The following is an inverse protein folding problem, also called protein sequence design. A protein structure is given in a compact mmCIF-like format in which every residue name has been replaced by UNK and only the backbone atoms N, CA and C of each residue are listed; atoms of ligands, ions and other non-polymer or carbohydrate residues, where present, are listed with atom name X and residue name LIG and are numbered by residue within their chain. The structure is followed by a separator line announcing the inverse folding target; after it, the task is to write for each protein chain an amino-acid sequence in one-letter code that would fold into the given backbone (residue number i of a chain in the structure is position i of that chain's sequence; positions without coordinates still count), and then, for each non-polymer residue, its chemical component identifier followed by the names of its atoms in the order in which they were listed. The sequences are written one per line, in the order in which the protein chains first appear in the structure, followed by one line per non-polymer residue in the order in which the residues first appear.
data_IF_777990250232
#
_entry.id   IF_777990250232
#
_cell.length_a   1.000
_cell.length_b   1.000
_cell.length_c   1.000
_cell.angle_alpha   90.00
_cell.angle_beta   90.00
_cell.angle_gamma   90.00
#
_symmetry.space_group_name_H-M   'P 1'
#
loop_
_entity.id
_entity.type
_entity.pdbx_description
1 polymer ?
#
# COMPACT_ATOMS: atom_id res chain seq x y z
N UNK A 1 -22.65 -30.34 6.33
CA UNK A 1 -21.38 -30.01 6.78
C UNK A 1 -20.92 -28.98 5.62
N UNK A 2 -20.93 -27.66 6.23
CA UNK A 2 -20.51 -26.87 5.24
C UNK A 2 -19.32 -27.02 4.12
N UNK A 3 -19.59 -26.25 3.00
CA UNK A 3 -18.52 -26.97 2.00
C UNK A 3 -17.28 -26.37 1.88
N UNK A 4 -17.55 -25.78 3.04
CA UNK A 4 -15.43 -25.09 3.56
C UNK A 4 -15.13 -25.55 4.28
N UNK A 5 -14.15 -26.30 4.21
CA UNK A 5 -13.10 -26.93 5.02
C UNK A 5 -12.07 -25.32 5.92
N UNK A 6 -12.32 -24.96 6.31
CA UNK A 6 -11.91 -24.02 7.27
C UNK A 6 -12.69 -23.57 9.01
N UNK A 7 -10.64 -23.73 9.59
CA UNK A 7 -11.55 -23.47 11.03
C UNK A 7 -11.24 -21.74 11.24
N UNK A 8 -12.12 -20.82 12.22
CA UNK A 8 -12.34 -19.91 12.26
C UNK A 8 -10.99 -19.05 12.68
N UNK A 9 -10.66 -20.12 13.71
CA UNK A 9 -8.92 -19.40 14.67
C UNK A 9 -7.34 -20.09 13.80
N UNK A 10 -7.84 -20.56 12.42
CA UNK A 10 -6.83 -20.46 11.38
C UNK A 10 -6.67 -19.19 10.33
N UNK A 11 -8.03 -18.75 9.74
CA UNK A 11 -8.45 -17.37 9.34
C UNK A 11 -7.68 -16.22 9.81
N UNK A 12 -8.14 -16.51 11.50
CA UNK A 12 -7.85 -15.30 12.44
C UNK A 12 -6.21 -15.54 12.34
N UNK A 13 -5.76 -16.58 12.42
CA UNK A 13 -3.84 -16.36 12.40
C UNK A 13 -3.47 -15.78 11.25
N UNK A 14 -4.07 -16.57 10.32
CA UNK A 14 -3.25 -16.07 8.68
C UNK A 14 -3.53 -14.65 8.26
N UNK A 15 -4.54 -14.42 8.75
CA UNK A 15 -5.03 -12.72 8.49
C UNK A 15 -4.13 -12.11 9.38
N UNK A 16 -3.35 -12.86 10.98
CA UNK A 16 -2.74 -11.79 11.75
C UNK A 16 -1.36 -11.67 11.13
N UNK A 17 -1.07 -12.77 10.38
CA UNK A 17 -0.03 -12.52 10.09
C UNK A 17 0.48 -11.67 8.88
N UNK A 18 -0.57 -11.54 8.16
CA UNK A 18 -1.04 -10.57 7.07
C UNK A 18 -0.59 -8.96 7.26
N UNK A 19 -1.43 -8.82 8.81
CA UNK A 19 -1.05 -7.76 9.16
C UNK A 19 0.29 -7.55 9.41
N UNK A 20 0.92 -8.40 10.06
CA UNK A 20 2.34 -8.01 10.60
C UNK A 20 3.01 -8.09 9.27
N UNK A 21 2.96 -8.40 8.53
CA UNK A 21 3.46 -8.30 7.10
C UNK A 21 2.93 -6.72 6.53
N UNK A 22 2.29 -6.20 6.55
CA UNK A 22 1.56 -5.28 5.98
C UNK A 22 2.52 -3.86 7.34
N UNK A 23 2.56 -4.14 8.64
CA UNK A 23 3.36 -3.43 9.39
C UNK A 23 4.87 -3.30 8.90
N UNK A 24 4.99 -4.05 8.49
CA UNK A 24 6.91 -4.60 8.20
C UNK A 24 6.71 -3.72 6.89
N UNK A 25 6.02 -3.51 5.87
CA UNK A 25 6.24 -2.88 4.84
C UNK A 25 5.78 -1.46 4.70
N UNK A 26 5.00 -1.07 5.57
CA UNK A 26 4.74 0.54 6.47
C UNK A 26 6.37 1.00 6.76
N UNK A 27 7.04 0.11 7.67
CA UNK A 27 8.19 0.58 8.66
C UNK A 27 8.99 0.65 7.29
N UNK A 28 9.24 -0.63 6.15
CA UNK A 28 9.98 -0.20 4.59
C UNK A 28 10.13 0.90 4.05
N UNK A 29 8.91 1.00 3.94
CA UNK A 29 8.77 2.53 2.94
C UNK A 29 9.06 3.62 3.81
N UNK A 30 8.84 3.83 5.00
CA UNK A 30 9.53 4.55 5.88
C UNK A 30 10.73 5.07 5.94
N UNK A 31 11.26 3.50 5.93
CA UNK A 31 12.89 3.34 6.39
C UNK A 31 13.30 4.04 4.96
N UNK A 32 12.92 3.39 3.40
CA UNK A 32 13.57 3.79 2.20
C UNK A 32 13.48 4.92 1.98
N UNK A 33 12.11 5.88 1.95
CA UNK A 33 12.01 7.41 1.95
C UNK A 33 12.97 8.26 2.84
N UNK A 34 13.83 7.51 3.79
CA UNK A 34 14.36 8.48 4.58
C UNK A 34 16.05 8.30 4.04
N UNK A 35 15.81 6.82 3.44
CA UNK A 35 17.42 6.76 2.99
C UNK A 35 17.73 7.50 1.77
N UNK A 36 16.25 7.49 1.10
CA UNK A 36 16.18 8.22 -0.41
C UNK A 36 16.73 9.94 -0.36
N UNK A 37 15.93 10.51 0.47
CA UNK A 37 16.06 12.11 1.37
C UNK A 37 17.63 12.01 1.40
N UNK A 38 18.38 11.22 2.51
CA UNK A 38 19.75 11.75 2.80
C UNK A 38 20.26 11.26 1.76
N UNK A 39 20.44 10.07 0.52
CA UNK A 39 21.41 10.02 -0.81
C UNK A 39 20.97 11.02 -1.80
N UNK A 40 19.62 11.93 -1.78
CA UNK A 40 19.79 13.22 -2.35
C UNK A 40 20.15 14.04 -1.73
N UNK A 41 20.38 14.35 -0.57
CA UNK A 41 21.10 15.37 0.30
C UNK A 41 22.56 15.48 -0.22
N UNK A 42 22.60 14.17 -0.17
CA UNK A 42 24.27 13.85 -0.32
C UNK A 42 24.87 13.88 -1.88
N UNK A 43 23.76 14.01 -2.82
CA UNK A 43 24.27 13.90 -4.29
C UNK A 43 24.55 15.09 -4.66
N UNK A 44 25.00 16.02 -3.91
CA UNK A 44 25.69 17.45 -4.59
C UNK A 44 24.71 18.42 -5.27
N UNK A 45 24.65 19.14 -5.73
CA UNK A 45 24.45 19.86 -6.44
C UNK A 45 25.09 20.18 -7.97
N UNK A 46 24.52 20.88 -9.10
CA UNK A 46 25.37 21.48 -10.19
C UNK A 46 24.90 22.84 -9.85
N UNK A 47 25.46 23.81 -9.04
CA UNK A 47 25.42 24.99 -9.42
C UNK A 47 27.12 25.89 -9.42
N UNK A 48 26.90 26.74 -10.32
CA UNK A 48 27.71 27.68 -9.79
C UNK A 48 27.74 28.71 -8.77
N UNK A 49 29.24 29.37 -8.36
CA UNK A 49 29.29 29.85 -6.66
C UNK A 49 27.60 30.43 -6.82
N UNK A 50 26.98 30.14 -5.74
CA UNK A 50 26.10 31.01 -5.20
C UNK A 50 26.06 31.10 -4.01
N UNK A 51 26.00 32.33 -3.46
CA UNK A 51 25.50 32.77 -1.90
C UNK A 51 24.21 31.76 -1.77
N UNK A 52 24.15 30.97 -1.07
CA UNK A 52 22.50 30.53 -0.76
C UNK A 52 22.50 29.41 -0.74
N UNK A 53 21.32 28.69 -0.47
CA UNK A 53 20.76 27.62 -0.28
C UNK A 53 21.26 26.82 -1.47
N UNK A 54 22.18 25.56 -1.69
CA UNK A 54 22.03 24.92 -2.94
C UNK A 54 21.07 24.00 -3.28
N UNK A 55 20.69 24.66 -4.88
CA UNK A 55 19.47 23.73 -5.83
C UNK A 55 19.50 22.25 -5.77
N UNK A 56 18.42 21.41 -5.77
CA UNK A 56 18.75 20.13 -6.15
C UNK A 56 18.90 19.99 -7.08
N UNK A 57 20.08 19.45 -7.54
CA UNK A 57 20.91 18.32 -8.63
C UNK A 57 20.12 17.65 -8.55
N UNK A 58 20.32 17.03 -9.99
CA UNK A 58 20.23 16.12 -11.03
C UNK A 58 19.55 14.59 -10.61
N UNK A 59 20.53 14.28 -9.52
CA UNK A 59 20.35 12.92 -9.09
C UNK A 59 19.30 13.06 -8.15
N UNK A 60 19.30 14.11 -7.05
CA UNK A 60 18.51 14.55 -5.84
C UNK A 60 16.99 14.67 -6.55
N UNK A 61 16.53 15.04 -7.78
CA UNK A 61 15.64 15.10 -8.29
C UNK A 61 14.39 13.78 -9.38
N UNK A 62 16.05 12.85 -9.80
CA UNK A 62 15.46 11.65 -10.39
C UNK A 62 15.21 10.47 -8.55
N UNK A 63 15.85 10.64 -7.80
CA UNK A 63 15.24 9.95 -6.30
C UNK A 63 14.27 10.37 -6.00
N UNK A 64 13.70 11.52 -5.53
CA UNK A 64 12.48 12.30 -5.83
C UNK A 64 11.23 11.94 -6.62
N UNK A 65 11.65 11.59 -7.77
CA UNK A 65 10.75 10.89 -8.81
C UNK A 65 10.56 9.16 -8.50
N UNK A 66 11.67 9.01 -7.79
CA UNK A 66 11.50 7.25 -8.06
C UNK A 66 11.12 7.01 -6.82
N UNK A 67 11.09 7.89 -5.70
CA UNK A 67 10.33 7.78 -4.60
C UNK A 67 8.97 7.94 -4.63
N UNK A 68 8.64 8.96 -5.41
CA UNK A 68 6.80 9.00 -5.68
C UNK A 68 6.65 7.70 -6.26
N UNK A 69 7.28 7.51 -7.29
CA UNK A 69 6.32 5.94 -8.15
C UNK A 69 6.51 5.08 -7.36
N UNK A 70 7.55 4.51 -6.58
CA UNK A 70 8.08 3.20 -6.19
C UNK A 70 7.05 3.10 -4.60
N UNK A 71 6.58 4.37 -3.91
CA UNK A 71 5.81 4.24 -2.74
C UNK A 71 4.32 3.93 -3.06
N UNK A 72 3.82 4.79 -4.11
CA UNK A 72 2.71 4.47 -4.93
C UNK A 72 2.34 2.19 -4.77
N UNK A 73 2.90 1.88 -5.59
CA UNK A 73 3.08 0.44 -5.65
C UNK A 73 3.33 -0.18 -4.03
N UNK A 74 4.22 -0.02 -3.39
CA UNK A 74 3.97 -0.39 -1.83
C UNK A 74 3.19 -0.26 -1.19
N UNK A 75 2.42 0.99 -1.15
CA UNK A 75 1.10 1.14 -0.47
C UNK A 75 -0.33 0.51 -0.92
N UNK A 76 0.18 0.46 -2.51
CA UNK A 76 -0.81 -0.09 -3.37
C UNK A 76 -0.64 -1.95 -2.77
N UNK A 77 0.27 -2.75 -2.52
CA UNK A 77 0.29 -4.35 -2.19
C UNK A 77 0.03 -3.87 -0.57
N UNK A 78 0.63 -3.60 0.53
CA UNK A 78 -0.36 -3.24 1.54
C UNK A 78 -1.57 -2.87 1.47
N UNK A 79 -2.26 -2.31 0.98
CA UNK A 79 -4.58 -1.81 1.16
C UNK A 79 -4.72 -3.56 0.04
N UNK A 80 -3.66 -4.16 -0.95
CA UNK A 80 -4.38 -5.04 -1.65
C UNK A 80 -4.50 -6.60 -0.81
N UNK A 81 -3.11 -6.04 -0.02
CA UNK A 81 -3.29 -7.42 1.46
C UNK A 81 -4.09 -7.42 2.26
N UNK A 82 -4.48 -6.06 2.82
CA UNK A 82 -5.76 -5.37 3.73
C UNK A 82 -6.84 -6.24 3.53
N UNK A 83 -7.24 -5.72 2.27
CA UNK A 83 -8.35 -6.03 1.67
C UNK A 83 -8.74 -7.47 1.55
N UNK A 84 -7.71 -8.31 1.06
CA UNK A 84 -7.66 -9.59 0.70
C UNK A 84 -8.22 -10.28 2.72
N UNK A 85 -7.08 -9.86 3.56
CA UNK A 85 -7.38 -10.11 4.74
C UNK A 85 -8.50 -9.84 5.43
N UNK A 86 -9.37 -8.59 4.93
CA UNK A 86 -10.40 -8.49 5.69
C UNK A 86 -11.39 -9.26 5.08
N UNK A 87 -11.60 -8.94 3.65
CA UNK A 87 -12.25 -10.30 2.63
C UNK A 87 -12.56 -11.09 3.44
N UNK A 88 -11.18 -11.88 3.93
CA UNK A 88 -11.11 -13.52 4.09
C UNK A 88 -12.24 -13.62 5.88
N UNK A 89 -11.51 -12.46 7.01
CA UNK A 89 -12.59 -12.39 8.18
C UNK A 89 -14.10 -12.37 8.04
N UNK A 90 -14.28 -11.46 6.81
CA UNK A 90 -15.99 -11.52 6.80
C UNK A 90 -16.49 -12.12 6.15
N UNK A 91 -15.68 -12.94 5.29
CA UNK A 91 -16.64 -14.38 4.83
C UNK A 91 -16.76 -15.65 5.55
N UNK A 92 -15.73 -15.54 6.45
CA UNK A 92 -15.73 -16.88 7.45
C UNK A 92 -16.71 -16.10 8.70
N UNK A 93 -16.69 -15.05 9.48
CA UNK A 93 -17.87 -14.37 9.84
C UNK A 93 -19.50 -14.68 9.39
N UNK A 94 -19.52 -14.54 8.12
CA UNK A 94 -20.84 -14.62 7.57
C UNK A 94 -21.09 -16.09 7.07
N UNK A 95 -20.30 -17.22 7.07
CA UNK A 95 -20.31 -18.38 7.15
C UNK A 95 -20.48 -18.77 8.65
N UNK A 96 -19.88 -18.42 9.37
CA UNK A 96 -20.10 -19.03 11.13
C UNK A 96 -21.74 -18.79 11.30
N UNK A 97 -22.02 -17.74 10.78
CA UNK A 97 -23.03 -17.42 11.19
C UNK A 97 -24.33 -17.89 10.54
N UNK A 98 -24.16 -19.10 9.91
CA UNK A 98 -24.65 -19.53 8.46
C UNK A 98 -25.38 -19.05 7.41
N UNK A 99 -24.59 -17.47 6.99
CA UNK A 99 -25.22 -16.33 5.79
C UNK A 99 -24.22 -17.17 4.95
N UNK A 100 -24.48 -17.93 3.65
CA UNK A 100 -23.18 -18.07 2.96
C UNK A 100 -23.10 -17.62 2.00
N UNK A 101 -24.31 -17.07 1.11
CA UNK A 101 -24.46 -16.05 0.39
C UNK A 101 -23.62 -14.53 0.27
N UNK A 102 -23.85 -14.38 1.73
CA UNK A 102 -23.19 -12.79 2.38
C UNK A 102 -21.20 -13.29 2.35
N UNK A 103 -21.29 -14.37 2.86
CA UNK A 103 -20.08 -15.22 3.27
C UNK A 103 -19.41 -15.05 1.23
N UNK A 104 -19.90 -15.58 0.39
CA UNK A 104 -19.39 -15.35 -0.74
C UNK A 104 -19.09 -13.74 -1.87
N UNK A 105 -20.33 -13.39 -1.15
CA UNK A 105 -20.25 -11.74 -1.62
C UNK A 105 -19.20 -10.88 -0.80
N UNK A 106 -18.72 -11.95 0.36
CA UNK A 106 -17.42 -10.58 1.34
C UNK A 106 -16.37 -11.45 0.02
N UNK A 107 -16.31 -12.67 -0.31
CA UNK A 107 -15.01 -13.21 -0.61
C UNK A 107 -14.83 -12.56 -2.15
N UNK A 108 -15.94 -12.32 -3.02
CA UNK A 108 -16.05 -11.62 -4.09
C UNK A 108 -15.72 -10.08 -3.97
N UNK A 109 -16.31 -9.17 -3.09
CA UNK A 109 -15.75 -7.75 -3.17
C UNK A 109 -14.33 -8.04 -2.77
N UNK A 110 -13.88 -8.55 -2.11
CA UNK A 110 -11.93 -8.79 -1.63
C UNK A 110 -11.10 -9.13 -3.15
N UNK A 111 -11.88 -9.05 -4.16
CA UNK A 111 -11.08 -9.14 -5.23
C UNK A 111 -11.32 -8.01 -5.82
N UNK A 112 -11.65 -6.94 -6.22
CA UNK A 112 -12.00 -5.46 -6.71
C UNK A 112 -10.32 -4.97 -6.18
N UNK A 113 -9.95 -4.18 -7.36
CA UNK A 113 -8.79 -3.78 -6.67
C UNK A 113 -8.99 -2.45 -5.52
N UNK A 114 -8.19 -2.69 -4.80
CA UNK A 114 -8.05 -1.04 -3.89
C UNK A 114 -7.76 0.28 -4.32
N UNK A 115 -8.35 1.36 -4.06
CA UNK A 115 -8.45 2.53 -4.56
C UNK A 115 -7.20 3.01 -3.30
N UNK A 116 -6.21 3.49 -3.74
CA UNK A 116 -5.26 4.43 -3.09
C UNK A 116 -5.25 6.00 -3.68
N UNK A 117 -5.75 6.72 -2.46
CA UNK A 117 -5.44 8.58 -2.78
C UNK A 117 -4.45 8.31 -2.48
N UNK A 118 -3.06 9.05 -3.23
CA UNK A 118 -2.03 9.65 -2.95
C UNK A 118 -2.46 11.19 -3.21
N UNK A 119 -1.27 12.01 -1.79
CA UNK A 119 -1.00 12.83 -2.29
C UNK A 119 -0.72 13.75 -3.43
N UNK A 120 -1.62 14.69 -4.49
CA UNK A 120 -1.30 14.86 -5.75
C UNK A 120 -2.18 14.13 -6.78
N UNK A 121 -3.35 13.51 -6.27
CA UNK A 121 -4.43 12.55 -7.41
C UNK A 121 -5.13 13.38 -7.64
N UNK A 122 -5.28 14.64 -7.15
CA UNK A 122 -6.40 15.83 -7.25
C UNK A 122 -6.24 16.12 -9.35
N UNK A 123 -4.79 16.14 -9.74
CA UNK A 123 -4.42 16.39 -11.06
C UNK A 123 -4.95 16.01 -12.18
N UNK A 124 -5.91 14.44 -12.24
CA UNK A 124 -6.03 13.57 -13.43
C UNK A 124 -7.22 13.04 -13.45
N UNK A 125 -8.41 13.56 -12.44
CA UNK A 125 -9.61 12.72 -12.96
C UNK A 125 -10.54 13.78 -13.50
N UNK A 126 -10.10 15.25 -13.97
CA UNK A 126 -10.82 16.35 -14.70
C UNK A 126 -11.26 16.18 -16.22
N UNK A 127 -12.07 15.29 -16.58
CA UNK A 127 -12.92 15.59 -18.23
C UNK A 127 -12.95 14.49 -18.92
N UNK A 128 -13.77 13.75 -19.00
CA UNK A 128 -14.36 14.12 -20.63
C UNK A 128 -15.71 13.43 -20.59
N UNK A 129 -16.72 14.24 -21.60
CA UNK A 129 -18.29 14.05 -21.62
C UNK A 129 -19.00 13.40 -21.01
#
# INVERSE_FOLDING_TARGET
MSKWDITPSGVEFVTSLVGDAIDDIDAGVRSYGKNMESAATSAGTISEPMCGAAPTGPVGAALALFVEKTTREALFIGARAAQSANGAREATAYYVAGNHHMAADAQHKALAAPKIDLPGDDTRGGGHK
#
